data_IF_701430009574
#
_entry.id   IF_701430009574
#
_cell.length_a   1.000
_cell.length_b   1.000
_cell.length_c   1.000
_cell.angle_alpha   90.00
_cell.angle_beta   90.00
_cell.angle_gamma   90.00
#
_symmetry.space_group_name_H-M   'P 1'
#
loop_
_entity.id
_entity.type
_entity.pdbx_description
1 polymer ?
#
# COMPACT_ATOMS: atom_id res chain seq x y z
N UNK A 1 3.66 -7.32 -18.25
CA UNK A 1 4.19 -6.51 -16.59
C UNK A 1 3.06 -5.60 -15.95
N UNK A 2 2.35 -5.69 -14.76
CA UNK A 2 2.08 -4.91 -14.56
C UNK A 2 2.65 -3.46 -14.26
N UNK A 3 3.59 -3.39 -13.98
CA UNK A 3 4.50 -2.12 -14.68
C UNK A 3 4.68 -2.15 -15.63
N UNK A 4 4.13 -1.31 -16.59
CA UNK A 4 4.27 -0.74 -18.01
C UNK A 4 5.79 -0.20 -18.45
N UNK A 5 5.90 -0.68 -19.89
CA UNK A 5 7.32 -0.27 -20.33
C UNK A 5 7.53 0.99 -20.10
N UNK A 6 6.92 1.73 -19.83
CA UNK A 6 6.62 3.58 -19.65
C UNK A 6 6.85 3.71 -18.24
N UNK A 7 6.35 3.17 -17.43
CA UNK A 7 6.74 2.96 -16.00
C UNK A 7 7.89 2.91 -15.48
N UNK A 8 8.35 1.44 -15.97
CA UNK A 8 9.77 1.03 -16.16
C UNK A 8 10.44 1.49 -16.40
N UNK A 9 10.73 2.49 -17.43
CA UNK A 9 11.87 3.64 -17.54
C UNK A 9 11.82 4.70 -16.78
N UNK A 10 10.73 5.12 -16.37
CA UNK A 10 10.85 6.50 -15.43
C UNK A 10 11.24 5.89 -14.08
N UNK A 11 10.49 4.54 -13.73
CA UNK A 11 10.99 3.88 -12.01
C UNK A 11 12.82 4.05 -12.30
N UNK A 12 13.31 3.28 -13.78
CA UNK A 12 14.60 3.31 -13.43
C UNK A 12 15.84 4.12 -13.35
N UNK A 13 15.23 5.57 -14.13
CA UNK A 13 15.99 6.69 -14.08
C UNK A 13 15.71 7.38 -12.54
N UNK A 14 14.84 7.34 -12.13
CA UNK A 14 14.39 7.68 -10.87
C UNK A 14 14.72 6.89 -9.67
N UNK A 15 14.98 5.87 -9.79
CA UNK A 15 15.47 4.75 -8.83
C UNK A 15 17.07 5.34 -7.92
N UNK A 16 18.00 6.35 -9.09
CA UNK A 16 18.96 6.75 -8.30
C UNK A 16 18.55 8.03 -7.57
N UNK A 17 17.40 8.40 -7.03
CA UNK A 17 17.24 9.92 -6.69
C UNK A 17 16.49 9.47 -5.20
N UNK A 18 15.60 8.32 -5.04
CA UNK A 18 15.25 7.13 -4.01
C UNK A 18 16.08 6.96 -3.01
N UNK A 19 15.50 7.32 -1.56
CA UNK A 19 16.77 6.99 -0.49
C UNK A 19 15.66 6.42 0.85
N UNK A 20 15.74 6.36 2.21
CA UNK A 20 15.22 6.39 2.97
C UNK A 20 13.71 6.84 3.28
N UNK A 21 14.48 8.49 3.20
CA UNK A 21 13.26 9.31 2.96
C UNK A 21 12.39 9.64 1.78
N UNK A 22 13.13 9.22 0.55
CA UNK A 22 12.03 9.62 -0.28
C UNK A 22 11.65 8.30 -1.19
N UNK A 23 10.73 7.62 -1.28
CA UNK A 23 10.50 5.99 -1.81
C UNK A 23 9.65 5.74 -2.68
N UNK A 24 9.34 4.93 -3.37
CA UNK A 24 8.05 4.63 -3.73
C UNK A 24 6.98 3.81 -3.12
N UNK A 25 5.56 4.35 -3.38
CA UNK A 25 4.57 3.50 -2.20
C UNK A 25 3.59 3.30 -3.39
N UNK A 26 2.08 3.18 -2.74
CA UNK A 26 1.05 3.03 -3.09
C UNK A 26 1.23 1.71 -4.11
N UNK A 27 -0.01 2.04 -4.40
CA UNK A 27 -0.54 0.96 -5.49
C UNK A 27 0.59 0.15 -6.44
N UNK A 28 1.30 0.62 -7.25
CA UNK A 28 2.66 0.14 -7.62
C UNK A 28 3.75 -0.82 -7.17
N UNK A 29 3.70 -0.56 -6.22
CA UNK A 29 4.57 -1.29 -4.86
C UNK A 29 3.53 -2.94 -4.91
N UNK A 30 2.34 -2.69 -4.73
CA UNK A 30 1.45 -3.78 -4.27
C UNK A 30 0.91 -4.99 -5.67
N UNK A 31 0.67 -3.95 -6.46
CA UNK A 31 0.58 -4.71 -7.83
C UNK A 31 2.08 -4.88 -8.53
N UNK A 32 2.96 -4.76 -8.24
CA UNK A 32 3.63 -5.31 -9.31
C UNK A 32 4.13 -6.51 -10.06
N UNK A 33 3.56 -7.41 -9.39
CA UNK A 33 3.38 -9.08 -9.41
C UNK A 33 2.62 -9.33 -10.92
N UNK A 34 3.09 -10.07 -12.03
CA UNK A 34 2.13 -10.33 -12.98
C UNK A 34 0.90 -10.64 -12.68
N UNK A 35 0.40 -11.23 -11.86
CA UNK A 35 -0.72 -12.21 -11.37
C UNK A 35 -1.51 -10.74 -10.82
N UNK A 36 -1.36 -9.44 -10.58
CA UNK A 36 -2.86 -8.91 -9.95
C UNK A 36 -3.38 -8.52 -10.82
N UNK A 37 -4.12 -8.27 -10.10
CA UNK A 37 -5.82 -8.02 -11.38
C UNK A 37 -6.09 -6.93 -11.62
N UNK A 38 -5.22 -5.61 -11.29
CA UNK A 38 -4.77 -4.55 -12.35
C UNK A 38 -3.43 -3.71 -12.18
N UNK A 39 -3.37 -2.55 -12.97
CA UNK A 39 -2.33 -1.80 -13.20
C UNK A 39 -2.66 -0.64 -12.83
N UNK A 40 -1.61 -0.21 -12.04
CA UNK A 40 -1.42 1.01 -10.87
C UNK A 40 -1.37 2.03 -12.53
N UNK A 41 -1.68 3.03 -12.18
CA UNK A 41 -1.68 4.25 -13.51
C UNK A 41 -0.49 5.43 -12.92
N UNK A 42 -0.28 5.41 -11.58
CA UNK A 42 0.10 6.73 -11.33
C UNK A 42 1.54 5.56 -10.39
N UNK A 43 2.84 6.69 -10.12
CA UNK A 43 3.79 6.43 -9.25
C UNK A 43 4.21 7.21 -8.23
N UNK A 44 3.59 6.61 -7.17
CA UNK A 44 3.67 7.33 -5.89
C UNK A 44 4.66 7.49 -4.92
N UNK A 45 5.70 8.89 -5.06
CA UNK A 45 6.79 8.85 -4.18
C UNK A 45 6.64 9.70 -2.87
N UNK A 46 7.01 8.70 -1.57
CA UNK A 46 6.44 9.45 -0.19
C UNK A 46 7.54 9.96 0.28
N UNK A 47 7.47 10.89 0.95
CA UNK A 47 8.54 11.93 1.65
C UNK A 47 8.23 11.61 3.21
N UNK A 48 9.09 11.89 4.68
CA UNK A 48 8.95 11.66 5.47
C UNK A 48 8.82 13.31 6.03
N UNK A 49 9.42 13.86 5.11
CA UNK A 49 9.54 15.57 5.57
C UNK A 49 8.94 16.71 4.35
N UNK A 50 7.84 17.37 5.09
CA UNK A 50 7.54 18.18 3.59
C UNK A 50 7.96 18.80 2.78
N UNK A 51 9.01 19.52 3.45
CA UNK A 51 10.33 20.29 3.31
C UNK A 51 10.97 19.66 1.46
N UNK A 52 11.30 18.42 2.00
CA UNK A 52 12.00 17.59 0.84
C UNK A 52 11.01 17.22 -0.32
N UNK A 53 9.24 17.66 -0.59
CA UNK A 53 8.64 16.95 -1.62
C UNK A 53 9.40 18.13 -2.65
N UNK A 54 9.20 19.49 -2.28
CA UNK A 54 9.43 20.21 -3.80
C UNK A 54 10.78 19.89 -4.39
N UNK A 55 11.97 20.41 -3.78
CA UNK A 55 13.32 19.65 -3.65
C UNK A 55 13.48 18.18 -4.77
N UNK A 56 12.78 17.16 -4.38
CA UNK A 56 12.86 15.38 -4.99
C UNK A 56 11.94 16.08 -6.04
N UNK A 57 10.70 16.15 -6.03
CA UNK A 57 9.80 16.54 -7.48
C UNK A 57 10.97 17.12 -8.46
N UNK A 58 11.63 18.73 -8.26
CA UNK A 58 12.30 19.37 -8.78
C UNK A 58 13.48 18.57 -9.61
N UNK A 59 14.09 17.70 -8.70
CA UNK A 59 15.32 16.99 -9.22
C UNK A 59 14.48 15.46 -9.98
N UNK A 60 13.91 15.23 -9.74
CA UNK A 60 13.26 13.97 -10.63
C UNK A 60 12.93 14.33 -11.94
N UNK A 61 11.98 15.58 -12.31
CA UNK A 61 11.34 16.58 -13.06
C UNK A 61 12.63 16.57 -14.41
N UNK A 62 14.01 17.33 -13.33
CA UNK A 62 15.32 17.24 -14.22
C UNK A 62 15.14 15.94 -14.66
N UNK A 63 15.84 15.18 -13.89
CA UNK A 63 16.49 13.86 -14.73
C UNK A 63 15.73 13.13 -15.60
N UNK A 64 13.93 13.37 -15.71
CA UNK A 64 13.52 12.88 -16.82
C UNK A 64 13.85 13.41 -17.83
N UNK A 65 13.83 14.99 -17.93
CA UNK A 65 13.87 15.84 -19.13
C UNK A 65 15.59 15.77 -19.30
N UNK A 66 16.68 15.35 -18.89
CA UNK A 66 18.32 15.75 -19.42
C UNK A 66 17.58 13.80 -20.13
N UNK A 67 17.17 12.88 -19.19
CA UNK A 67 16.92 11.17 -20.02
C UNK A 67 15.73 12.10 -21.55
N UNK A 68 15.76 13.30 -22.10
CA UNK A 68 15.06 13.50 -22.97
C UNK A 68 13.22 13.33 -22.94
N UNK A 69 12.76 13.35 -21.67
CA UNK A 69 11.36 12.95 -21.73
C UNK A 69 10.70 14.55 -21.32
N UNK A 70 9.42 15.07 -22.22
CA UNK A 70 8.45 15.52 -22.05
C UNK A 70 8.07 15.55 -20.61
N UNK A 71 8.05 16.81 -19.56
CA UNK A 71 7.07 16.73 -18.54
C UNK A 71 6.75 17.66 -18.34
N UNK A 72 5.54 17.42 -17.86
CA UNK A 72 4.52 18.61 -17.55
C UNK A 72 3.79 18.61 -16.37
N UNK A 73 3.60 19.70 -15.04
CA UNK A 73 3.24 20.00 -13.79
C UNK A 73 1.48 20.17 -14.07
N UNK A 74 1.17 19.36 -13.10
CA UNK A 74 -0.13 19.11 -13.45
C UNK A 74 -1.10 19.98 -12.09
N UNK A 75 0.00 19.79 -10.81
CA UNK A 75 -0.23 20.45 -9.58
C UNK A 75 1.07 20.64 -8.86
N UNK A 76 1.23 21.99 -7.93
CA UNK A 76 2.63 22.42 -7.37
C UNK A 76 2.04 22.90 -6.17
N UNK A 77 1.89 22.42 -5.07
CA UNK A 77 1.33 22.74 -3.54
C UNK A 77 2.58 22.20 -2.65
N UNK A 78 2.59 23.26 -1.24
CA UNK A 78 3.67 22.76 -0.52
C UNK A 78 3.49 21.21 0.17
N UNK A 79 2.61 20.60 0.01
CA UNK A 79 2.20 19.52 0.93
C UNK A 79 2.06 18.22 -0.40
N UNK A 80 2.09 18.55 -1.97
CA UNK A 80 1.98 17.79 -2.94
C UNK A 80 2.32 18.60 -4.30
N UNK A 81 2.95 17.42 -4.80
CA UNK A 81 3.17 17.99 -6.38
C UNK A 81 2.79 16.38 -7.31
N UNK A 82 2.49 17.02 -8.73
CA UNK A 82 2.08 15.98 -9.57
C UNK A 82 2.46 15.98 -11.11
N UNK A 83 2.95 15.68 -11.80
CA UNK A 83 3.39 15.86 -13.09
C UNK A 83 2.61 14.69 -13.95
N UNK A 84 2.33 15.10 -15.22
CA UNK A 84 2.86 14.01 -15.90
C UNK A 84 4.13 13.69 -17.18
N UNK A 85 4.90 13.02 -17.47
CA UNK A 85 5.85 12.34 -18.27
C UNK A 85 5.05 11.69 -18.90
N UNK A 86 5.62 12.16 -20.40
CA UNK A 86 5.67 11.09 -21.80
C UNK A 86 6.88 10.21 -21.95
N UNK A 87 6.47 8.80 -22.47
CA UNK A 87 7.66 8.40 -22.42
C UNK A 87 7.33 7.09 -23.84
N UNK A 88 8.31 7.39 -24.97
CA UNK A 88 7.80 6.74 -25.89
C UNK A 88 5.97 6.39 -26.61
N UNK A 89 5.30 7.47 -26.42
CA UNK A 89 3.81 7.39 -27.03
C UNK A 89 2.64 7.16 -25.95
N UNK A 90 3.61 6.71 -24.46
CA UNK A 90 2.79 6.54 -23.58
C UNK A 90 3.11 7.72 -22.54
N UNK A 91 2.08 7.96 -21.55
CA UNK A 91 2.32 8.76 -20.19
C UNK A 91 2.16 8.42 -19.15
N UNK A 92 3.07 8.53 -18.01
CA UNK A 92 2.72 8.56 -16.56
C UNK A 92 2.91 9.48 -15.43
N UNK A 93 1.78 9.32 -14.74
CA UNK A 93 1.67 10.02 -14.12
C UNK A 93 2.52 9.80 -12.22
N UNK A 94 3.39 10.95 -12.10
CA UNK A 94 3.72 10.96 -10.78
C UNK A 94 3.44 11.94 -9.96
N UNK A 95 3.51 11.43 -8.63
CA UNK A 95 2.40 11.95 -7.33
C UNK A 95 3.97 11.91 -6.72
N UNK A 96 3.86 13.40 -5.55
CA UNK A 96 5.06 13.56 -5.12
C UNK A 96 4.33 13.82 -3.68
N UNK A 97 4.21 13.40 -2.41
CA UNK A 97 3.54 13.72 -1.04
C UNK A 97 4.15 13.61 -0.48
N UNK A 98 3.66 13.87 1.47
CA UNK A 98 4.24 14.03 2.67
C UNK A 98 3.21 12.53 2.98
N UNK A 99 4.01 11.58 3.35
CA UNK A 99 3.48 10.23 3.94
C UNK A 99 3.77 10.44 5.70
N UNK A 100 3.37 10.00 6.74
CA UNK A 100 3.64 9.74 7.67
C UNK A 100 4.81 8.57 8.33
N UNK A 101 5.61 9.00 8.44
CA UNK A 101 6.72 8.35 8.82
C UNK A 101 6.79 7.25 9.97
N UNK A 102 5.62 6.79 10.14
CA UNK A 102 5.42 5.75 10.96
C UNK A 102 4.88 4.53 10.12
N UNK A 103 5.59 3.19 10.50
CA UNK A 103 5.22 2.06 9.42
C UNK A 103 5.74 1.12 10.55
N UNK A 104 5.63 -0.06 10.12
CA UNK A 104 6.02 -1.39 10.75
C UNK A 104 7.16 -1.31 10.62
N UNK A 105 7.62 -1.83 9.27
CA UNK A 105 9.27 -2.41 8.64
C UNK A 105 9.73 -1.21 8.10
N UNK A 106 11.05 -0.95 8.06
CA UNK A 106 12.09 0.08 7.44
C UNK A 106 11.50 0.07 5.97
N UNK A 107 11.52 0.94 4.85
CA UNK A 107 11.86 1.56 4.00
C UNK A 107 13.20 0.23 3.07
N UNK A 108 12.79 -0.39 2.25
CA UNK A 108 13.19 -1.40 1.75
C UNK A 108 13.80 -0.97 0.70
N UNK A 109 15.53 -1.41 0.12
CA UNK A 109 16.09 -0.99 -1.00
C UNK A 109 15.02 -1.85 -1.99
N UNK A 110 15.21 -1.66 -3.55
CA UNK A 110 14.58 -2.04 -4.31
C UNK A 110 15.20 -2.12 -5.83
N UNK A 111 15.41 -3.18 -6.82
CA UNK A 111 16.77 -2.69 -7.58
C UNK A 111 16.26 -2.04 -8.83
N UNK A 112 14.21 -2.27 -8.96
CA UNK A 112 13.55 -1.17 -10.14
C UNK A 112 13.23 -0.12 -9.41
N UNK A 113 13.29 -0.13 -8.08
CA UNK A 113 12.57 1.03 -7.57
C UNK A 113 13.66 2.56 -6.74
N UNK A 114 15.21 1.79 -6.53
CA UNK A 114 15.89 2.32 -5.90
C UNK A 114 14.74 2.26 -4.28
N UNK A 115 14.38 2.35 -3.50
CA UNK A 115 13.73 2.10 -2.34
C UNK A 115 12.28 1.82 -2.29
N UNK A 116 11.86 1.47 -1.90
CA UNK A 116 10.27 1.34 -1.76
C UNK A 116 9.53 1.05 -0.12
N UNK A 117 8.31 0.92 0.33
CA UNK A 117 7.25 0.86 1.38
C UNK A 117 7.19 -0.76 1.30
N UNK A 118 7.65 -1.41 2.60
CA UNK A 118 7.15 -2.70 2.61
C UNK A 118 5.88 -3.15 2.03
N UNK A 119 5.73 -3.94 1.98
CA UNK A 119 4.40 -4.80 1.35
C UNK A 119 3.46 -4.76 2.69
N UNK A 120 3.97 -5.25 3.89
CA UNK A 120 2.55 -4.89 4.55
C UNK A 120 2.47 -4.10 5.11
N UNK A 121 3.13 -2.95 5.05
CA UNK A 121 2.56 -1.32 5.22
C UNK A 121 1.81 -0.85 4.63
N UNK A 122 2.34 -1.32 2.70
CA UNK A 122 1.95 -0.55 2.24
C UNK A 122 0.02 -1.58 1.79
N UNK A 123 -0.16 -2.70 2.55
CA UNK A 123 -1.38 -3.25 2.23
C UNK A 123 -2.10 -2.62 3.34
N UNK A 124 -1.74 -2.26 4.64
CA UNK A 124 -2.25 -1.61 5.90
C UNK A 124 -2.89 -0.39 5.43
N UNK A 125 -1.80 0.88 4.60
CA UNK A 125 -2.09 1.70 4.04
C UNK A 125 -3.17 1.80 3.02
N UNK A 126 -3.37 0.64 2.46
CA UNK A 126 -4.54 0.31 1.56
C UNK A 126 -6.04 0.39 2.05
N UNK A 127 -5.83 -0.53 3.32
CA UNK A 127 -6.66 -0.82 4.65
C UNK A 127 -7.66 0.79 4.32
N UNK A 128 -5.93 1.46 5.26
CA UNK A 128 -7.10 2.47 5.58
C UNK A 128 -7.32 3.84 4.66
N UNK A 129 -6.87 3.67 3.40
CA UNK A 129 -7.02 4.13 2.10
C UNK A 129 -9.35 3.96 1.85
N UNK A 130 -9.20 2.61 2.11
CA UNK A 130 -10.18 2.01 1.57
C UNK A 130 -11.50 2.28 2.21
N UNK A 131 -10.99 2.00 4.00
CA UNK A 131 -12.02 3.16 5.31
C UNK A 131 -11.98 4.55 4.74
N UNK A 132 -10.92 5.24 4.64
CA UNK A 132 -10.83 6.82 4.65
C UNK A 132 -11.79 7.53 3.20
N UNK A 133 -12.11 6.99 1.95
CA UNK A 133 -12.71 7.80 1.14
C UNK A 133 -13.05 5.98 -0.04
N UNK A 134 -14.09 6.77 -0.88
CA UNK A 134 -14.67 5.87 -1.70
C UNK A 134 -14.32 5.84 -3.29
N UNK A 135 -13.06 5.12 -3.29
CA UNK A 135 -12.52 4.71 -4.59
C UNK A 135 -12.94 3.16 -5.04
N UNK A 136 -12.88 2.88 -5.65
CA UNK A 136 -13.31 1.61 -6.59
C UNK A 136 -12.00 1.05 -6.63
N UNK A 137 -10.91 1.17 -6.81
CA UNK A 137 -9.76 0.73 -7.17
C UNK A 137 -9.19 0.20 -5.62
N UNK A 138 -9.21 1.01 -4.25
CA UNK A 138 -8.83 0.32 -2.94
C UNK A 138 -9.82 -0.81 -2.80
N UNK A 139 -11.52 -1.31 -3.09
CA UNK A 139 -11.74 -2.05 -2.98
C UNK A 139 -11.16 -3.50 -3.53
N UNK A 140 -10.81 -2.97 -4.93
CA UNK A 140 -9.93 -4.56 -5.44
C UNK A 140 -8.98 -4.82 -4.96
N UNK A 141 -7.99 -3.61 -4.50
CA UNK A 141 -7.22 -3.91 -3.83
C UNK A 141 -6.79 -4.43 -2.84
N UNK A 142 -7.73 -4.37 -1.77
CA UNK A 142 -8.06 -5.12 -0.31
C UNK A 142 -8.66 -6.54 -0.81
N UNK A 143 -9.35 -6.53 -1.58
CA UNK A 143 -9.62 -7.85 -1.78
C UNK A 143 -8.82 -8.48 -2.14
N UNK A 144 -7.89 -8.15 -3.21
CA UNK A 144 -6.46 -8.93 -3.35
C UNK A 144 -6.03 -9.22 -2.45
N UNK A 145 -5.70 -8.20 -1.74
CA UNK A 145 -4.27 -8.09 -0.56
C UNK A 145 -5.27 -9.36 0.30
N UNK A 146 -6.05 -9.39 0.82
CA UNK A 146 -6.96 -10.57 1.37
C UNK A 146 -6.61 -11.74 1.01
N UNK A 147 -6.55 -12.19 -0.05
CA UNK A 147 -6.45 -13.57 -1.16
C UNK A 147 -4.60 -14.01 -1.03
N UNK A 148 -3.71 -12.93 -0.66
CA UNK A 148 -2.68 -12.92 -0.82
C UNK A 148 -1.40 -12.24 -0.15
N UNK A 149 -1.66 -11.31 0.61
CA UNK A 149 -0.96 -10.93 2.00
C UNK A 149 -1.38 -11.55 3.08
N UNK A 150 -2.40 -10.57 4.26
CA UNK A 150 -3.12 -10.40 5.09
C UNK A 150 -4.96 -10.30 5.30
N UNK A 151 -5.42 -11.00 5.79
CA UNK A 151 -6.74 -11.29 5.70
C UNK A 151 -7.68 -9.40 5.85
N UNK A 152 -8.30 -9.37 5.61
CA UNK A 152 -8.89 -7.76 5.83
C UNK A 152 -9.29 -7.59 7.61
N UNK A 153 -9.48 -8.31 8.07
CA UNK A 153 -9.48 -8.73 9.79
C UNK A 153 -8.12 -8.28 10.28
N UNK A 154 -7.02 -8.80 9.88
CA UNK A 154 -5.57 -8.65 9.86
C UNK A 154 -5.17 -7.52 9.63
N UNK A 155 -5.41 -7.10 8.51
CA UNK A 155 -5.02 -5.57 8.32
C UNK A 155 -5.94 -4.68 9.19
N UNK A 156 -7.07 -4.55 8.98
CA UNK A 156 -7.64 -3.78 9.90
C UNK A 156 -7.79 -3.55 11.68
N UNK A 157 -6.84 -4.56 12.47
CA UNK A 157 -6.02 -4.71 12.68
C UNK A 157 -4.98 -3.84 12.87
N UNK A 158 -4.30 -4.34 12.05
CA UNK A 158 -2.67 -3.86 12.30
C UNK A 158 -2.97 -2.04 12.03
N UNK A 159 -3.95 -1.70 11.07
CA UNK A 159 -4.43 -0.06 10.82
C UNK A 159 -4.36 0.60 11.98
N UNK A 160 -5.30 0.06 12.84
CA UNK A 160 -5.04 0.64 14.33
C UNK A 160 -4.10 1.05 14.79
N UNK A 161 -2.50 0.22 14.33
CA UNK A 161 -1.05 0.52 14.88
C UNK A 161 -0.67 1.77 14.37
N UNK A 162 -1.32 2.32 12.77
CA UNK A 162 -0.47 3.60 12.05
C UNK A 162 -1.61 4.64 12.52
N UNK A 163 -2.63 4.46 12.94
CA UNK A 163 -3.80 5.83 13.29
C UNK A 163 -4.73 5.17 14.86
N UNK A 164 -3.94 6.10 15.97
CA UNK A 164 -4.58 5.13 16.94
C UNK A 164 -6.39 5.75 17.33
N UNK A 165 -6.73 6.60 17.12
CA UNK A 165 -7.73 7.28 16.38
C UNK A 165 -9.58 6.09 16.30
N UNK A 166 -8.57 5.12 15.39
CA UNK A 166 -9.57 4.06 14.91
C UNK A 166 -10.01 2.78 16.35
N UNK A 167 -10.72 2.09 15.53
CA UNK A 167 -10.99 0.55 16.44
C UNK A 167 -11.25 0.03 14.79
N UNK A 168 -10.90 -1.51 15.07
CA UNK A 168 -10.80 -2.54 14.21
C UNK A 168 -12.28 -2.45 13.85
N UNK A 169 -13.25 -2.41 14.57
CA UNK A 169 -14.51 -2.43 14.35
C UNK A 169 -14.89 -1.48 13.16
N UNK A 170 -14.40 -0.61 13.76
CA UNK A 170 -14.76 1.32 13.38
C UNK A 170 -14.60 1.25 11.49
N UNK A 171 -12.87 0.62 11.50
CA UNK A 171 -12.56 0.35 9.89
C UNK A 171 -13.37 -0.45 9.42
N UNK A 172 -14.14 -1.70 9.54
CA UNK A 172 -14.56 -2.62 9.32
C UNK A 172 -15.88 -1.97 8.62
N UNK A 173 -16.40 -1.32 9.83
CA UNK A 173 -17.85 -0.32 9.74
C UNK A 173 -17.63 0.31 8.23
N UNK A 174 -16.29 1.51 8.32
CA UNK A 174 -15.99 2.04 6.81
C UNK A 174 -16.45 1.50 5.89
N UNK A 175 -14.99 0.01 5.73
CA UNK A 175 -15.45 -0.26 4.46
C UNK A 175 -16.21 -1.45 4.09
N UNK A 176 -17.35 -1.53 5.03
CA UNK A 176 -18.58 -2.26 4.61
C UNK A 176 -19.56 -1.06 3.56
N UNK A 177 -19.47 -0.05 3.55
CA UNK A 177 -19.88 1.20 2.58
C UNK A 177 -19.77 0.67 1.36
N UNK A 178 -19.76 -0.34 0.21
CA UNK A 178 -18.93 -0.32 -0.76
C UNK A 178 -20.80 -0.51 -1.27
N UNK A 179 -21.77 -0.21 -1.18
CA UNK A 179 -22.59 -0.25 -2.10
C UNK A 179 -23.02 0.43 -2.78
N UNK A 180 -22.37 1.14 -3.25
CA UNK A 180 -22.65 2.06 -4.19
C UNK A 180 -21.72 2.12 -5.65
N UNK A 181 -20.69 1.11 -5.68
CA UNK A 181 -19.81 0.87 -6.85
C UNK A 181 -21.22 -0.24 -8.08
N UNK A 182 -20.76 0.66 -9.12
CA UNK A 182 -21.19 -0.09 -10.48
C UNK A 182 -20.56 -0.81 -11.02
N UNK A 183 -20.62 -1.59 -12.33
CA UNK A 183 -19.72 -2.29 -13.02
C UNK A 183 -19.14 -1.44 -14.02
N UNK A 184 -19.55 -0.69 -14.43
CA UNK A 184 -19.05 0.53 -14.74
C UNK A 184 -18.19 1.48 -14.67
N UNK A 185 -17.91 1.68 -13.26
CA UNK A 185 -16.78 1.41 -12.45
C UNK A 185 -15.69 0.96 -12.25
N UNK A 186 -15.49 -0.30 -12.33
CA UNK A 186 -14.73 -1.60 -12.09
C UNK A 186 -14.24 -1.45 -13.62
N UNK A 187 -15.14 -1.02 -14.92
CA UNK A 187 -14.34 -1.07 -16.42
C UNK A 187 -14.11 0.47 -16.25
N UNK A 188 -13.70 1.34 -15.44
CA UNK A 188 -12.65 2.35 -16.06
C UNK A 188 -11.54 2.27 -15.26
N UNK A 189 -11.30 0.85 -14.31
CA UNK A 189 -9.81 0.30 -14.30
C UNK A 189 -9.33 -0.16 -15.04
N UNK A 190 -8.08 0.06 -15.65
CA UNK A 190 -7.11 -0.74 -16.22
C UNK A 190 -6.91 -2.10 -15.23
N UNK A 191 -7.78 -3.24 -16.05
CA UNK A 191 -7.72 -4.60 -15.60
C UNK A 191 -6.61 -5.29 -16.11
N UNK A 192 -6.18 -6.45 -15.71
CA UNK A 192 -5.60 -7.39 -16.39
C UNK A 192 -6.77 -8.64 -17.10
N UNK A 193 -7.54 -8.89 -16.32
CA UNK A 193 -8.82 -9.26 -17.21
C UNK A 193 -10.13 -8.91 -16.37
N UNK A 194 -11.16 -9.51 -16.91
CA UNK A 194 -12.36 -8.75 -17.00
C UNK A 194 -13.15 -9.00 -15.21
N UNK A 195 -13.39 -8.30 -14.51
CA UNK A 195 -13.44 -8.66 -12.97
C UNK A 195 -15.57 -8.07 -13.17
N UNK A 196 -15.95 -9.06 -13.06
CA UNK A 196 -17.50 -9.08 -12.49
C UNK A 196 -17.96 -8.49 -10.55
N UNK A 197 -18.64 -7.31 -10.88
CA UNK A 197 -18.77 -6.74 -9.86
C UNK A 197 -19.22 -7.76 -8.96
N UNK A 198 -20.39 -8.41 -9.57
CA UNK A 198 -21.27 -9.22 -7.89
C UNK A 198 -20.44 -10.31 -7.82
N UNK A 199 -19.62 -10.96 -7.99
CA UNK A 199 -18.94 -11.89 -7.78
C UNK A 199 -17.42 -11.04 -6.40
N UNK A 200 -17.44 -10.06 -6.77
CA UNK A 200 -16.54 -8.98 -5.96
C UNK A 200 -16.93 -8.93 -5.06
N UNK A 201 -18.47 -8.22 -4.92
CA UNK A 201 -19.59 -8.14 -3.51
C UNK A 201 -19.80 -9.17 -2.83
N UNK A 202 -19.82 -10.57 -3.39
CA UNK A 202 -19.68 -11.49 -2.54
C UNK A 202 -18.77 -11.90 -2.08
N UNK A 203 -17.70 -11.92 -2.31
CA UNK A 203 -16.85 -12.27 -1.86
C UNK A 203 -16.14 -11.24 -0.60
N UNK A 204 -16.39 -10.18 -0.80
CA UNK A 204 -16.18 -8.93 0.35
C UNK A 204 -17.66 -9.15 1.13
N UNK A 205 -18.29 -9.83 0.92
CA UNK A 205 -19.37 -10.08 2.41
C UNK A 205 -18.76 -10.92 3.26
N UNK A 206 -18.09 -12.04 2.81
CA UNK A 206 -17.92 -13.19 2.99
C UNK A 206 -16.42 -12.82 3.64
N UNK A 207 -15.52 -11.67 3.52
CA UNK A 207 -14.03 -11.32 4.04
C UNK A 207 -14.56 -10.69 5.04
N UNK A 208 -15.70 -9.47 4.92
CA UNK A 208 -16.39 -9.09 6.33
C UNK A 208 -16.29 -9.50 7.21
N UNK A 209 -17.29 -10.89 7.18
CA UNK A 209 -17.53 -11.75 7.72
C UNK A 209 -16.57 -13.00 8.44
N UNK A 210 -15.34 -13.11 8.01
CA UNK A 210 -14.47 -13.48 8.64
C UNK A 210 -14.00 -12.61 9.61
N UNK A 211 -13.40 -11.35 8.40
CA UNK A 211 -12.86 -10.52 9.37
C UNK A 211 -13.72 -9.88 10.87
N UNK A 212 -14.73 -9.55 10.76
CA UNK A 212 -15.27 -9.74 12.30
C UNK A 212 -15.52 -10.65 13.32
N UNK A 213 -15.39 -12.07 12.70
CA UNK A 213 -15.02 -12.87 13.97
C UNK A 213 -13.76 -12.81 14.44
N UNK A 214 -12.62 -12.83 13.43
CA UNK A 214 -11.41 -12.81 13.49
C UNK A 214 -10.92 -11.35 14.76
N UNK A 215 -11.63 -10.22 14.40
CA UNK A 215 -11.27 -9.79 15.37
C UNK A 215 -11.90 -9.48 17.08
N UNK A 216 -13.41 -10.18 17.21
CA UNK A 216 -13.41 -10.33 18.17
C UNK A 216 -12.93 -11.67 18.70
N UNK A 217 -11.87 -12.10 18.35
CA UNK A 217 -11.69 -13.16 19.05
C UNK A 217 -9.98 -12.80 19.36
N UNK A 218 -9.53 -11.72 18.68
CA UNK A 218 -7.78 -11.05 18.76
C UNK A 218 -8.28 -10.50 20.34
N UNK A 219 -6.65 -10.55 21.17
CA UNK A 219 -6.65 -9.74 22.34
C UNK A 219 -6.38 -8.57 22.08
N UNK A 220 -6.84 -8.05 23.02
CA UNK A 220 -7.47 -6.26 22.76
C UNK A 220 -5.77 -5.38 22.99
N UNK A 221 -5.50 -6.13 24.02
CA UNK A 221 -3.72 -5.74 24.46
C UNK A 221 -3.17 -5.57 22.75
N UNK A 222 -3.56 -6.61 22.10
CA UNK A 222 -2.83 -6.51 20.75
C UNK A 222 -2.97 -5.67 19.46
N UNK A 223 -3.89 -4.63 20.01
CA UNK A 223 -4.56 -3.77 18.91
C UNK A 223 -3.45 -3.50 18.20
N UNK A 224 -3.67 -3.26 16.29
CA UNK A 224 -2.16 -2.56 16.17
C UNK A 224 -1.38 -2.66 16.04
N UNK A 225 -0.97 -4.17 16.34
CA UNK A 225 0.34 -4.79 15.74
C UNK A 225 0.22 -5.70 14.78
N UNK A 226 1.30 -5.85 13.83
CA UNK A 226 1.02 -7.32 12.91
C UNK A 226 1.61 -8.36 13.75
N UNK A 227 0.72 -9.77 13.66
CA UNK A 227 1.35 -11.01 13.95
C UNK A 227 2.48 -11.27 13.46
N UNK A 228 3.92 -11.63 13.82
CA UNK A 228 4.83 -12.02 13.09
C UNK A 228 5.17 -13.71 12.99
N UNK A 229 5.62 -14.38 11.94
CA UNK A 229 6.20 -15.28 12.03
C UNK A 229 7.26 -15.59 12.73
N UNK A 230 8.07 -16.93 13.08
CA UNK A 230 9.44 -16.94 13.30
C UNK A 230 10.75 -16.16 12.81
N UNK A 231 9.79 -16.35 10.91
CA UNK A 231 10.76 -15.97 9.77
C UNK A 231 11.03 -14.63 9.84
N UNK A 232 10.00 -13.43 10.87
CA UNK A 232 9.88 -12.13 11.03
C UNK A 232 9.25 -11.88 9.87
N UNK A 233 8.30 -12.32 9.14
CA UNK A 233 7.10 -12.17 8.46
C UNK A 233 5.92 -12.07 8.77
N UNK A 234 4.54 -11.24 8.18
CA UNK A 234 3.73 -11.40 8.64
C UNK A 234 2.61 -12.36 8.27
N UNK A 235 1.81 -12.72 9.09
CA UNK A 235 1.17 -14.31 9.05
C UNK A 235 0.03 -13.70 9.37
N UNK A 236 -0.90 -14.74 8.97
CA UNK A 236 -2.43 -14.63 9.39
C UNK A 236 -2.70 -15.16 11.11
N UNK A 237 -2.97 -14.57 12.09
CA UNK A 237 -3.42 -14.35 13.00
C UNK A 237 -4.07 -16.09 13.33
N UNK A 238 -4.16 -16.59 13.80
CA UNK A 238 -5.11 -17.79 14.26
C UNK A 238 -5.69 -18.40 15.70
N UNK A 239 -6.32 -16.85 16.25
CA UNK A 239 -6.68 -17.13 18.14
C UNK A 239 -7.25 -18.49 18.16
N UNK A 240 -6.50 -18.76 19.65
CA UNK A 240 -7.27 -20.30 20.02
C UNK A 240 -6.12 -21.53 19.67
N UNK A 241 -4.88 -20.98 18.71
CA UNK A 241 -4.27 -22.20 18.32
C UNK A 241 -2.68 -21.93 19.12
N UNK A 242 -2.26 -22.94 19.65
CA UNK A 242 -0.96 -22.63 20.08
C UNK A 242 0.40 -22.11 19.82
N UNK A 243 0.25 -22.11 18.23
CA UNK A 243 0.90 -21.72 17.35
C UNK A 243 0.84 -19.61 17.59
N UNK A 244 -0.08 -19.56 17.72
CA UNK A 244 -0.99 -17.89 17.91
C UNK A 244 -0.01 -17.53 19.48
N UNK A 245 0.01 -17.90 20.29
CA UNK A 245 1.22 -17.63 21.44
C UNK A 245 2.51 -17.65 20.98
N UNK A 246 3.06 -18.39 20.16
CA UNK A 246 4.02 -17.62 19.96
C UNK A 246 4.78 -16.97 18.73
N UNK A 247 3.41 -16.29 18.00
CA UNK A 247 3.61 -14.85 17.12
C UNK A 247 4.41 -14.11 18.03
N UNK A 248 5.06 -13.08 17.26
CA UNK A 248 5.32 -11.74 17.71
C UNK A 248 4.69 -10.57 17.54
N UNK A 249 4.38 -10.01 18.44
CA UNK A 249 3.42 -8.92 18.33
C UNK A 249 4.49 -7.33 17.75
N UNK A 250 4.30 -6.94 16.35
CA UNK A 250 5.22 -6.66 15.99
C UNK A 250 4.38 -4.96 16.17
N UNK A 251 4.75 -4.05 16.95
CA UNK A 251 4.30 -2.52 16.67
C UNK A 251 4.94 -1.72 15.63
N UNK A 252 4.23 -1.03 15.54
CA UNK A 252 4.72 0.03 14.15
C UNK A 252 5.77 0.73 15.16
N UNK A 253 6.55 1.92 14.25
CA UNK A 253 7.39 3.19 14.86
C UNK A 253 7.87 4.46 14.04
N UNK A 254 8.20 5.55 14.41
CA UNK A 254 8.77 6.27 13.56
C UNK A 254 10.13 5.57 13.02
N UNK A 255 10.05 5.55 11.53
CA UNK A 255 10.68 4.99 10.27
C UNK A 255 10.59 3.46 10.34
N UNK A 256 10.22 2.64 10.98
CA UNK A 256 9.79 1.59 11.25
C UNK A 256 10.95 0.40 12.20
N UNK A 257 10.82 -0.96 12.23
CA UNK A 257 12.07 -1.64 12.80
C UNK A 257 11.36 -3.13 12.57
N UNK A 258 12.98 -3.68 12.01
CA UNK A 258 12.66 -5.04 12.05
C UNK A 258 12.75 -5.62 13.68
N UNK A 259 11.83 -6.95 14.06
CA UNK A 259 11.67 -7.56 15.20
C UNK A 259 12.78 -8.13 15.35
N UNK A 260 13.23 -7.88 17.10
CA UNK A 260 14.70 -8.37 17.26
C UNK A 260 14.48 -9.86 17.49
N UNK A 261 14.98 -10.92 16.41
CA UNK A 261 15.21 -12.07 17.09
C UNK A 261 16.07 -11.92 18.31
N UNK A 262 15.58 -12.26 19.22
CA UNK A 262 16.17 -13.21 20.18
C UNK A 262 16.70 -14.58 20.09
N UNK A 263 17.71 -14.97 19.12
CA UNK A 263 18.35 -15.92 19.54
C UNK A 263 18.18 -16.65 20.57
N UNK A 264 17.69 -17.89 20.47
CA UNK A 264 18.04 -18.82 21.66
C UNK A 264 19.33 -19.44 21.74
N UNK A 265 20.68 -18.90 22.84
CA UNK A 265 21.72 -19.18 22.76
C UNK A 265 21.82 -20.72 23.98
#
# INVERSE_FOLDING_TARGET
MPISDAQGVVLRLLAKNRSLESYLAGATVLHRQPQSPRYSQDLDFFHDLADSIASSAEQDVLTLREAGHEVTWLLRTPVMYQALVTVGGGSVKLEWAQDSAFRFFPIRPDPLFGYCLDDADAAVNKMLALAGRTEIRDFVDVLHLHEHILSVGALAWAACGKDPGYTPDFLLDQAARHTAYTQDDLEQLVLREPLDLRDLKRRWLEALDEARELVRQLPAGDVGCLYLGKDGRPVEPKPGTEGFKLLTRHRGSVKGAWPRVEGFS
#
